data_IF_937190288499
#
_entry.id   IF_937190288499
#
_cell.length_a   1.000
_cell.length_b   1.000
_cell.length_c   1.000
_cell.angle_alpha   90.00
_cell.angle_beta   90.00
_cell.angle_gamma   90.00
#
_symmetry.space_group_name_H-M   'P 1'
#
loop_
_entity.id
_entity.type
_entity.pdbx_description
1 polymer ?
#
# COMPACT_ATOMS: atom_id res chain seq x y z
N UNK A 1 61.90 22.55 -27.90
CA UNK A 1 61.55 21.22 -28.12
C UNK A 1 60.44 20.78 -28.16
N UNK A 2 59.47 20.34 -29.08
CA UNK A 2 57.90 19.74 -28.91
C UNK A 2 58.06 18.57 -28.54
N UNK A 3 57.44 17.96 -27.93
CA UNK A 3 57.19 16.61 -27.71
C UNK A 3 55.44 16.37 -26.98
N UNK A 4 54.57 15.85 -28.35
CA UNK A 4 53.39 16.07 -27.67
C UNK A 4 52.96 14.25 -27.69
N UNK A 5 52.38 14.10 -27.02
CA UNK A 5 51.97 12.40 -26.54
C UNK A 5 50.42 12.62 -25.87
N UNK A 6 49.48 12.22 -27.06
CA UNK A 6 48.81 11.16 -27.16
C UNK A 6 48.09 10.47 -26.04
N UNK A 7 46.59 10.97 -26.16
CA UNK A 7 45.47 10.41 -25.70
C UNK A 7 45.56 9.00 -25.10
N UNK A 8 45.09 8.70 -23.62
CA UNK A 8 44.40 7.55 -23.45
C UNK A 8 43.24 8.20 -22.86
N UNK A 9 42.25 7.99 -23.41
CA UNK A 9 41.14 8.16 -22.92
C UNK A 9 40.48 6.63 -22.56
N UNK A 10 40.21 7.01 -20.91
CA UNK A 10 39.45 5.88 -19.87
C UNK A 10 38.26 6.51 -19.27
N UNK A 11 37.09 6.00 -20.09
CA UNK A 11 35.89 5.85 -19.66
C UNK A 11 35.19 6.37 -17.78
N UNK A 12 34.62 7.24 -18.33
CA UNK A 12 33.24 7.97 -18.08
C UNK A 12 32.27 6.38 -18.28
N UNK A 13 31.76 5.60 -17.42
CA UNK A 13 30.15 5.31 -17.37
C UNK A 13 30.25 4.34 -15.58
N UNK A 14 30.01 5.99 -14.50
CA UNK A 14 29.03 4.98 -13.16
C UNK A 14 28.10 5.83 -13.31
N UNK A 15 27.00 5.54 -14.22
CA UNK A 15 25.38 6.00 -14.23
C UNK A 15 24.65 4.54 -14.80
N UNK A 16 24.95 3.75 -13.51
CA UNK A 16 23.78 2.79 -13.54
C UNK A 16 23.31 2.15 -12.62
N UNK A 17 23.01 3.48 -11.78
CA UNK A 17 22.46 3.11 -10.17
C UNK A 17 20.88 3.03 -10.47
N UNK A 18 20.62 1.64 -10.16
CA UNK A 18 19.77 0.74 -9.41
C UNK A 18 18.33 1.28 -9.65
N UNK A 19 18.12 1.24 -10.88
CA UNK A 19 16.43 1.36 -11.76
C UNK A 19 15.57 -0.11 -11.89
N UNK A 20 15.90 -0.53 -10.86
CA UNK A 20 15.75 -2.81 -10.86
C UNK A 20 15.42 -3.39 -9.24
N UNK A 21 15.26 -2.29 -8.49
CA UNK A 21 14.71 -3.15 -7.36
C UNK A 21 13.55 -2.79 -6.27
N UNK A 22 12.29 -2.21 -6.57
CA UNK A 22 11.67 -1.62 -5.96
C UNK A 22 10.27 -1.84 -6.24
N UNK A 23 10.41 -2.67 -6.83
CA UNK A 23 8.83 -3.34 -7.66
C UNK A 23 7.91 -4.31 -6.48
N UNK A 24 8.32 -4.41 -5.71
CA UNK A 24 7.25 -5.12 -4.50
C UNK A 24 7.34 -4.93 -3.21
N UNK A 25 7.93 -2.88 -3.14
CA UNK A 25 7.50 -2.46 -1.59
C UNK A 25 6.32 -1.88 -2.13
N UNK A 26 5.42 -1.71 -3.32
CA UNK A 26 4.25 -1.23 -4.44
C UNK A 26 2.83 -1.71 -3.00
N UNK A 27 2.26 -0.40 -2.62
CA UNK A 27 0.99 -1.01 -2.28
C UNK A 27 -0.33 -0.92 -2.91
N UNK A 28 -1.29 -0.36 -2.55
CA UNK A 28 -2.69 0.23 -3.39
C UNK A 28 -3.21 1.30 -2.15
N UNK A 29 -3.57 1.85 -2.36
CA UNK A 29 -4.65 3.00 -2.00
C UNK A 29 -5.24 3.71 -3.01
N UNK A 30 -6.11 4.47 -1.93
CA UNK A 30 -7.34 5.16 -2.67
C UNK A 30 -7.06 6.73 -2.72
N UNK A 31 -7.31 7.67 -3.44
CA UNK A 31 -6.73 8.93 -3.34
C UNK A 31 -7.86 9.62 -4.80
N UNK A 32 -7.78 10.92 -4.56
CA UNK A 32 -8.37 11.82 -5.41
C UNK A 32 -7.62 11.89 -6.69
N UNK A 33 -7.93 12.08 -7.88
CA UNK A 33 -7.35 12.32 -8.92
C UNK A 33 -8.23 13.11 -9.85
N UNK A 34 -8.36 14.73 -10.25
CA UNK A 34 -9.14 15.42 -10.90
C UNK A 34 -10.10 15.61 -10.26
N UNK A 35 -10.72 15.46 -8.97
CA UNK A 35 -11.59 15.28 -8.26
C UNK A 35 -12.45 13.74 -8.05
N UNK A 36 -12.15 13.00 -8.91
CA UNK A 36 -12.32 11.43 -9.31
C UNK A 36 -11.21 10.45 -8.04
N UNK A 37 -12.37 9.58 -7.58
CA UNK A 37 -11.64 8.81 -6.40
C UNK A 37 -10.76 7.57 -7.55
N UNK A 38 -9.27 7.30 -7.26
CA UNK A 38 -9.10 5.96 -7.72
C UNK A 38 -8.34 5.08 -6.86
N UNK A 39 -7.99 4.00 -7.73
CA UNK A 39 -7.75 3.41 -6.78
C UNK A 39 -6.19 2.78 -7.76
N UNK A 40 -5.02 3.28 -6.69
CA UNK A 40 -3.80 3.51 -7.20
C UNK A 40 -2.82 2.14 -6.90
N UNK A 41 -1.80 2.24 -7.37
CA UNK A 41 -0.68 1.00 -7.41
C UNK A 41 0.85 1.93 -7.48
N UNK A 42 1.46 1.67 -6.09
CA UNK A 42 2.74 2.28 -6.02
C UNK A 42 3.00 2.36 -4.74
N UNK A 43 4.45 3.80 -4.98
CA UNK A 43 4.86 3.79 -3.54
C UNK A 43 5.59 5.33 -3.61
N UNK A 44 5.42 6.05 -2.42
CA UNK A 44 6.17 7.43 -2.92
C UNK A 44 5.64 8.25 -4.06
N UNK A 45 6.12 8.93 -4.50
CA UNK A 45 5.86 9.44 -5.67
C UNK A 45 5.22 8.74 -6.66
N UNK A 46 5.55 7.51 -7.17
CA UNK A 46 5.59 6.64 -8.07
C UNK A 46 4.08 5.87 -8.16
N UNK A 47 3.19 6.50 -8.40
CA UNK A 47 2.00 6.45 -8.56
C UNK A 47 2.23 5.63 -10.46
N UNK A 48 2.26 4.33 -10.28
CA UNK A 48 2.33 3.64 -11.28
C UNK A 48 0.96 3.73 -12.13
N UNK A 49 0.75 3.16 -13.25
CA UNK A 49 -0.10 2.50 -14.65
C UNK A 49 -0.77 1.82 -13.96
N UNK A 50 -2.21 1.67 -13.21
CA UNK A 50 -3.06 0.70 -12.19
C UNK A 50 -3.59 0.36 -12.92
N UNK A 51 -4.15 0.31 -14.42
CA UNK A 51 -4.67 -0.49 -15.52
C UNK A 51 -4.08 -1.46 -15.91
N UNK A 52 -2.52 -2.12 -15.85
CA UNK A 52 -1.90 -2.95 -15.75
C UNK A 52 -2.08 -3.85 -14.81
N UNK A 53 -2.59 -3.37 -13.55
CA UNK A 53 -2.99 -4.35 -12.65
C UNK A 53 -4.74 -4.64 -12.18
N UNK A 54 -5.23 -4.15 -13.56
CA UNK A 54 -6.72 -4.55 -12.91
C UNK A 54 -6.86 -5.76 -12.85
N UNK A 55 -6.56 -7.06 -13.53
CA UNK A 55 -6.82 -8.02 -13.54
C UNK A 55 -6.46 -8.70 -12.28
N UNK A 56 -5.43 -8.09 -11.75
CA UNK A 56 -4.82 -8.49 -10.24
C UNK A 56 -5.95 -7.96 -9.01
N UNK A 57 -6.87 -6.99 -9.19
CA UNK A 57 -7.80 -6.64 -8.21
C UNK A 57 -9.12 -7.59 -8.13
N UNK A 58 -8.92 -8.63 -7.41
CA UNK A 58 -9.71 -9.10 -6.99
C UNK A 58 -11.07 -9.13 -6.49
N UNK A 59 -10.71 -8.04 -5.32
CA UNK A 59 -12.34 -7.49 -5.25
C UNK A 59 -11.93 -5.83 -4.92
N UNK A 60 -13.20 -5.29 -4.80
CA UNK A 60 -13.75 -3.65 -4.87
C UNK A 60 -15.14 -3.74 -4.37
N UNK A 61 -15.15 -3.27 -2.96
CA UNK A 61 -17.01 -3.09 -2.16
C UNK A 61 -17.11 -1.68 -1.77
N UNK A 62 -17.99 -1.34 -1.37
CA UNK A 62 -18.71 0.46 -0.85
C UNK A 62 -19.34 -0.41 -0.03
N UNK A 63 -19.17 0.82 1.43
CA UNK A 63 -19.96 0.62 1.91
C UNK A 63 -20.83 2.00 2.69
N UNK A 64 -22.11 1.78 3.25
CA UNK A 64 -22.71 3.29 3.37
C UNK A 64 -21.98 3.42 5.16
N UNK A 65 -22.10 4.05 5.81
CA UNK A 65 -22.07 4.79 7.19
C UNK A 65 -22.40 3.81 8.35
N UNK A 66 -23.42 2.75 8.15
CA UNK A 66 -23.92 1.88 8.79
C UNK A 66 -23.33 0.30 8.49
N UNK A 67 -22.28 0.26 7.51
CA UNK A 67 -21.72 -0.70 7.02
C UNK A 67 -22.58 -1.57 6.22
N UNK A 68 -23.27 -0.93 5.34
CA UNK A 68 -24.36 -1.69 4.71
C UNK A 68 -23.65 -1.24 3.35
N UNK A 69 -23.50 -2.93 2.59
CA UNK A 69 -22.70 -2.75 1.40
C UNK A 69 -23.55 -2.20 0.33
N UNK A 70 -23.21 -1.35 -0.59
CA UNK A 70 -23.36 -0.45 -1.66
C UNK A 70 -22.91 -1.00 -3.01
N UNK A 71 -23.16 -1.04 -4.11
CA UNK A 71 -22.89 -1.15 -5.46
C UNK A 71 -22.19 0.12 -5.84
N UNK A 72 -20.83 -0.69 -5.99
CA UNK A 72 -19.08 0.13 -6.82
C UNK A 72 -18.89 -0.92 -7.58
N UNK A 73 -17.81 -0.55 -9.23
CA UNK A 73 -16.90 -0.96 -9.19
C UNK A 73 -15.96 -0.08 -10.09
N UNK A 74 -14.85 -0.61 -10.65
CA UNK A 74 -13.53 0.18 -11.10
C UNK A 74 -13.84 0.19 -12.85
N UNK A 75 -13.87 1.66 -13.27
CA UNK A 75 -13.72 2.24 -15.09
C UNK A 75 -12.33 2.44 -15.30
N UNK A 76 -11.88 2.34 -16.31
CA UNK A 76 -10.65 2.83 -16.81
C UNK A 76 -10.76 4.32 -17.46
N UNK A 77 -9.64 5.21 -16.94
CA UNK A 77 -9.85 6.55 -17.56
C UNK A 77 -8.35 6.33 -17.21
N UNK A 78 -7.99 7.04 -18.85
CA UNK A 78 -6.14 6.74 -19.34
C UNK A 78 -5.63 5.69 -18.45
N UNK A 79 -4.34 5.97 -17.35
CA UNK A 79 -3.95 4.87 -16.52
C UNK A 79 -4.46 4.82 -15.04
N UNK A 80 -5.77 5.37 -14.84
CA UNK A 80 -6.33 5.34 -13.97
C UNK A 80 -7.35 4.25 -13.68
N UNK A 81 -7.76 3.55 -12.64
CA UNK A 81 -8.79 2.80 -11.86
C UNK A 81 -9.88 3.64 -11.31
N UNK A 82 -10.47 4.42 -11.67
CA UNK A 82 -11.72 5.32 -10.80
C UNK A 82 -12.72 4.47 -10.58
N UNK A 83 -13.40 4.93 -9.18
CA UNK A 83 -14.22 3.88 -8.34
C UNK A 83 -15.50 4.44 -8.82
N UNK A 84 -15.86 4.34 -9.19
CA UNK A 84 -17.87 4.69 -9.19
C UNK A 84 -18.18 4.89 -7.76
N UNK A 85 -18.67 6.23 -7.82
CA UNK A 85 -19.05 6.81 -6.27
C UNK A 85 -20.49 7.12 -6.56
N UNK A 86 -21.32 6.80 -7.17
CA UNK A 86 -22.73 7.38 -7.66
C UNK A 86 -23.47 7.01 -6.09
N UNK A 87 -22.89 6.08 -5.44
CA UNK A 87 -23.71 5.46 -4.29
C UNK A 87 -23.68 6.20 -3.35
N UNK A 88 -22.74 7.02 -3.36
CA UNK A 88 -22.15 8.39 -2.21
C UNK A 88 -21.38 7.22 -0.75
N UNK A 89 -20.69 6.03 -1.02
CA UNK A 89 -20.41 5.54 -0.08
C UNK A 89 -19.44 6.08 1.19
N UNK A 90 -19.50 5.74 2.16
CA UNK A 90 -18.37 5.69 3.37
C UNK A 90 -17.28 5.16 3.72
N UNK A 91 -17.10 3.89 3.34
CA UNK A 91 -15.98 3.37 3.16
C UNK A 91 -16.13 2.57 1.20
N UNK A 92 -14.76 2.53 0.89
CA UNK A 92 -14.28 1.94 0.17
C UNK A 92 -13.24 1.15 0.06
N UNK A 93 -13.42 -0.30 -0.47
CA UNK A 93 -12.15 -1.33 0.04
C UNK A 93 -11.64 -2.09 -1.42
N UNK A 94 -10.60 -2.55 -1.40
CA UNK A 94 -9.70 -3.20 -2.43
C UNK A 94 -8.91 -4.47 -2.05
N UNK A 95 -9.23 -5.21 -2.75
CA UNK A 95 -8.03 -6.19 -2.93
C UNK A 95 -7.44 -6.56 -3.81
N UNK A 96 -5.89 -6.48 -4.07
CA UNK A 96 -5.11 -7.31 -4.95
C UNK A 96 -4.33 -8.13 -5.13
N UNK A 97 -4.33 -8.99 -5.84
CA UNK A 97 -2.99 -9.94 -5.52
C UNK A 97 -2.19 -9.99 -6.38
N UNK A 98 -0.87 -9.60 -5.39
CA UNK A 98 -0.12 -8.81 -6.32
C UNK A 98 1.07 -10.20 -6.86
N UNK A 99 0.95 -11.61 -6.47
CA UNK A 99 1.03 -12.41 -7.02
C UNK A 99 2.80 -13.53 -6.27
N UNK A 100 2.89 -14.09 -6.68
CA UNK A 100 4.36 -14.60 -6.08
C UNK A 100 5.99 -13.93 -6.70
N UNK A 101 6.86 -13.85 -6.16
CA UNK A 101 7.97 -12.90 -6.29
C UNK A 101 8.70 -13.89 -5.52
N UNK A 102 10.17 -14.06 -6.37
CA UNK A 102 11.17 -14.18 -5.55
C UNK A 102 12.47 -13.74 -6.58
N UNK A 103 13.12 -13.14 -4.83
CA UNK A 103 14.43 -12.43 -4.94
C UNK A 103 15.94 -13.15 -5.33
N UNK A 104 16.36 -13.18 -6.17
CA UNK A 104 18.00 -13.87 -6.23
C UNK A 104 19.09 -13.29 -5.62
N UNK A 105 20.06 -14.17 -5.22
CA UNK A 105 21.13 -13.05 -4.93
C UNK A 105 21.54 -11.56 -5.37
N UNK A 106 21.45 -11.40 -6.24
CA UNK A 106 21.87 -10.48 -7.41
C UNK A 106 20.84 -9.34 -7.14
N UNK A 107 19.61 -9.82 -6.00
CA UNK A 107 19.00 -8.60 -5.93
C UNK A 107 17.80 -8.28 -6.85
N UNK A 108 17.71 -9.15 -7.97
CA UNK A 108 16.54 -8.85 -8.95
C UNK A 108 15.28 -10.01 -8.13
N UNK A 109 14.28 -9.29 -8.80
CA UNK A 109 12.86 -9.72 -8.71
C UNK A 109 12.32 -10.36 -9.75
N UNK A 110 12.06 -11.64 -9.41
CA UNK A 110 11.28 -12.76 -10.77
C UNK A 110 9.70 -12.83 -10.36
N UNK A 111 9.07 -12.90 -11.08
CA UNK A 111 7.49 -12.95 -10.86
C UNK A 111 6.70 -14.36 -10.87
N UNK A 112 7.89 -15.21 -9.93
CA UNK A 112 7.64 -16.47 -9.46
C UNK A 112 7.87 -17.30 -8.88
N UNK A 113 7.46 -18.66 -7.99
CA UNK A 113 8.29 -18.98 -7.02
C UNK A 113 9.37 -19.51 -6.58
N UNK A 114 9.86 -20.10 -5.65
CA UNK A 114 11.33 -20.52 -5.15
C UNK A 114 11.15 -22.04 -5.85
N UNK A 115 10.10 -22.54 -6.24
CA UNK A 115 10.22 -24.00 -6.94
C UNK A 115 10.23 -23.45 -8.43
N UNK A 116 10.46 -22.28 -9.19
CA UNK A 116 10.75 -22.05 -10.31
C UNK A 116 11.91 -21.39 -10.77
N UNK A 117 12.43 -20.53 -9.26
CA UNK A 117 13.85 -19.81 -9.21
C UNK A 117 14.68 -20.86 -8.05
N UNK A 118 14.96 -21.66 -8.26
CA UNK A 118 16.11 -22.25 -7.28
C UNK A 118 16.87 -21.96 -6.95
N UNK A 119 17.92 -20.69 -7.15
CA UNK A 119 18.69 -19.72 -6.83
C UNK A 119 18.33 -18.54 -5.69
N UNK A 120 17.09 -18.36 -5.82
CA UNK A 120 16.35 -17.58 -4.69
C UNK A 120 16.64 -17.63 -2.98
N UNK A 121 16.96 -16.48 -2.58
CA UNK A 121 17.27 -16.53 -1.46
C UNK A 121 15.92 -15.77 -0.37
N UNK A 122 14.72 -15.07 -1.14
CA UNK A 122 13.63 -14.67 -0.50
C UNK A 122 12.30 -15.05 -1.23
N UNK A 123 11.30 -15.53 -1.21
CA UNK A 123 10.07 -15.65 -1.83
C UNK A 123 9.08 -15.29 -1.04
N UNK A 124 8.16 -14.84 -1.98
CA UNK A 124 7.29 -14.60 -1.18
C UNK A 124 5.57 -14.54 -1.77
N UNK A 125 4.33 -14.37 -1.31
CA UNK A 125 3.00 -14.21 -1.54
C UNK A 125 3.09 -12.84 -1.05
N UNK A 126 2.61 -12.16 -2.67
CA UNK A 126 2.22 -10.78 -1.42
C UNK A 126 0.56 -10.47 -2.19
N UNK A 127 -0.32 -10.02 -1.18
CA UNK A 127 -1.21 -9.42 -0.92
C UNK A 127 -1.45 -7.56 -0.76
N UNK A 128 -2.45 -7.08 -1.13
CA UNK A 128 -2.50 -5.78 -1.05
C UNK A 128 -3.77 -5.52 -0.87
N UNK A 129 -4.25 -4.69 0.22
CA UNK A 129 -5.47 -4.44 0.94
C UNK A 129 -5.14 -3.12 1.01
N UNK A 130 -6.53 -2.10 0.41
CA UNK A 130 -7.04 -0.94 0.59
C UNK A 130 -8.16 -0.73 1.39
N UNK A 131 -8.45 0.44 2.05
CA UNK A 131 -9.59 0.93 2.65
C UNK A 131 -8.90 2.24 2.64
N UNK A 132 -10.70 3.28 2.16
CA UNK A 132 -10.80 4.80 2.05
C UNK A 132 -11.63 4.35 3.13
N UNK A 133 -11.61 5.90 3.94
CA UNK A 133 -12.85 6.57 4.98
C UNK A 133 -13.00 7.86 3.87
N UNK A 134 -14.63 7.73 3.57
CA UNK A 134 -15.11 9.21 3.11
C UNK A 134 -15.80 10.19 3.96
N UNK A 135 -15.04 11.29 4.16
CA UNK A 135 -16.04 12.53 4.58
C UNK A 135 -15.34 12.02 6.05
N UNK A 136 -16.12 12.13 7.26
CA UNK A 136 -16.26 12.44 8.28
C UNK A 136 -16.66 11.02 9.07
N UNK A 137 -16.03 10.28 9.50
CA UNK A 137 -15.86 9.04 10.37
C UNK A 137 -16.89 9.26 11.67
N UNK A 138 -18.35 8.75 11.74
CA UNK A 138 -18.99 9.15 12.95
C UNK A 138 -19.25 7.81 13.87
N UNK A 139 -18.45 6.32 13.17
CA UNK A 139 -19.50 5.14 14.02
C UNK A 139 -17.33 4.45 13.43
N UNK A 140 -17.57 3.28 14.44
CA UNK A 140 -16.36 2.74 14.05
C UNK A 140 -16.42 2.02 13.02
N UNK A 141 -15.13 1.69 12.58
CA UNK A 141 -15.02 0.68 10.89
C UNK A 141 -14.97 -0.77 11.10
N UNK A 142 -15.95 -1.10 10.27
CA UNK A 142 -16.36 -2.91 10.84
C UNK A 142 -15.11 -3.49 10.48
N UNK A 143 -14.72 -4.65 10.95
CA UNK A 143 -13.81 -5.40 10.10
C UNK A 143 -14.56 -5.68 8.25
N UNK A 144 -13.43 -5.78 7.82
CA UNK A 144 -14.02 -5.95 5.91
C UNK A 144 -13.62 -7.98 5.55
N UNK A 145 -14.95 -8.48 5.66
CA UNK A 145 -14.36 -10.31 5.84
C UNK A 145 -13.41 -10.49 4.62
N UNK A 146 -13.64 -10.02 3.25
CA UNK A 146 -12.83 -9.79 2.57
C UNK A 146 -11.21 -9.35 2.48
N UNK A 147 -10.65 -8.88 3.46
CA UNK A 147 -9.22 -8.40 3.65
C UNK A 147 -8.82 -9.23 5.21
N UNK A 148 -7.57 -9.95 4.73
CA UNK A 148 -7.19 -10.39 5.47
C UNK A 148 -6.16 -9.81 6.67
N UNK A 149 -5.67 -9.10 6.24
CA UNK A 149 -5.01 -7.50 7.28
C UNK A 149 -5.90 -6.35 6.70
N UNK A 150 -6.02 -6.17 7.94
CA UNK A 150 -6.93 -4.62 8.10
C UNK A 150 -5.35 -3.55 9.10
N UNK A 151 -6.04 -2.17 8.54
CA UNK A 151 -5.78 -1.04 9.72
C UNK A 151 -6.55 -0.24 9.30
N UNK A 152 -7.36 -0.27 10.76
CA UNK A 152 -8.68 0.58 10.83
C UNK A 152 -8.25 1.81 12.09
N UNK A 153 -9.32 2.76 12.14
CA UNK A 153 -9.15 3.68 13.42
C UNK A 153 -9.70 2.87 14.76
N UNK A 154 -8.88 3.37 15.79
CA UNK A 154 -9.20 2.62 17.20
C UNK A 154 -10.33 3.27 17.43
N UNK A 155 -10.79 5.02 17.23
CA UNK A 155 -11.85 5.57 17.83
C UNK A 155 -12.73 5.59 16.45
N UNK A 156 -14.15 5.80 16.50
CA UNK A 156 -15.13 6.34 16.05
C UNK A 156 -15.02 7.76 14.92
N UNK A 157 -13.85 8.29 15.69
CA UNK A 157 -13.84 9.54 14.72
C UNK A 157 -12.34 9.62 14.10
N UNK A 158 -11.99 10.29 13.66
CA UNK A 158 -10.37 10.61 12.57
C UNK A 158 -10.35 11.99 13.38
N UNK A 159 -8.83 12.31 13.56
CA UNK A 159 -8.01 13.52 14.38
C UNK A 159 -9.22 14.75 12.98
N UNK A 160 -9.00 15.82 13.98
CA UNK A 160 -8.99 17.17 13.16
C UNK A 160 -8.28 18.09 12.12
N UNK A 161 -7.19 17.89 13.31
CA UNK A 161 -5.81 18.55 12.62
C UNK A 161 -4.36 17.83 12.57
N UNK A 162 -4.19 18.14 11.63
CA UNK A 162 -2.34 17.70 11.81
C UNK A 162 -1.61 17.95 12.86
N UNK A 163 -0.92 16.57 13.05
CA UNK A 163 -0.07 16.88 14.85
C UNK A 163 -1.26 16.33 15.87
N UNK A 164 -2.53 15.81 15.85
CA UNK A 164 -3.31 15.30 16.36
C UNK A 164 -3.07 13.76 16.59
N UNK A 165 -3.08 13.04 17.75
CA UNK A 165 -2.61 11.66 18.34
C UNK A 165 -3.68 10.86 17.43
N UNK A 166 -3.30 9.91 16.12
CA UNK A 166 -4.19 8.56 15.66
C UNK A 166 -3.59 7.70 16.33
N UNK A 167 -4.72 7.10 16.79
CA UNK A 167 -4.59 5.71 17.36
C UNK A 167 -5.37 4.92 16.26
N UNK A 168 -4.68 3.88 15.83
CA UNK A 168 -4.82 3.01 14.89
C UNK A 168 -4.84 1.06 15.52
N UNK A 169 -5.72 0.20 14.74
CA UNK A 169 -5.37 -1.11 15.09
C UNK A 169 -4.79 -1.57 13.93
N UNK A 170 -3.89 -2.81 14.01
CA UNK A 170 -3.99 -3.78 12.81
C UNK A 170 -4.56 -4.96 13.41
N UNK A 171 -5.35 -5.56 12.05
CA UNK A 171 -6.16 -6.86 12.71
C UNK A 171 -5.91 -7.84 11.71
N UNK A 172 -5.12 -9.16 11.89
CA UNK A 172 -4.96 -10.04 10.87
C UNK A 172 -5.85 -11.27 10.86
N UNK A 173 -6.73 -11.83 10.18
CA UNK A 173 -7.89 -12.69 9.90
C UNK A 173 -8.90 -12.04 11.36
N UNK A 174 -9.37 -11.08 11.42
CA UNK A 174 -9.85 -10.62 12.34
C UNK A 174 -9.68 -10.26 13.88
N UNK A 175 -8.51 -10.69 13.98
CA UNK A 175 -7.76 -10.39 15.19
C UNK A 175 -6.96 -9.62 15.59
N UNK A 176 -6.61 -8.97 16.57
CA UNK A 176 -5.61 -8.28 16.63
C UNK A 176 -4.22 -8.82 16.37
N UNK A 177 -3.32 -7.78 15.84
CA UNK A 177 -1.88 -8.67 15.30
C UNK A 177 -0.64 -7.84 16.04
N UNK A 178 0.20 -8.39 16.73
CA UNK A 178 1.17 -8.08 17.04
C UNK A 178 2.50 -7.59 16.50
N UNK A 179 3.34 -6.68 16.29
CA UNK A 179 4.64 -6.71 15.47
C UNK A 179 4.33 -5.94 13.74
N UNK A 180 3.24 -5.67 13.72
CA UNK A 180 3.17 -5.41 12.37
C UNK A 180 3.48 -4.10 12.16
N UNK A 181 4.09 -4.11 10.67
CA UNK A 181 5.53 -2.60 10.72
C UNK A 181 4.26 -1.48 10.06
N UNK A 182 3.94 -0.54 11.16
CA UNK A 182 3.08 0.35 10.62
C UNK A 182 3.94 1.63 10.00
N UNK A 183 3.56 2.22 9.04
CA UNK A 183 4.02 3.58 8.28
C UNK A 183 3.24 4.36 8.41
N UNK A 184 3.51 5.78 8.55
CA UNK A 184 2.66 6.68 8.58
C UNK A 184 2.32 7.58 7.27
N UNK A 185 3.12 7.67 6.26
CA UNK A 185 2.69 8.47 5.04
C UNK A 185 4.00 7.36 3.96
N UNK A 186 2.89 6.69 3.53
CA UNK A 186 2.92 6.05 1.94
C UNK A 186 3.25 6.56 1.01
N UNK A 187 3.27 7.94 1.10
CA UNK A 187 2.93 8.73 -0.10
C UNK A 187 4.34 9.72 -0.70
N UNK A 188 4.83 10.53 1.11
CA UNK A 188 5.43 11.37 1.39
C UNK A 188 7.16 10.43 1.99
N UNK A 189 6.72 9.76 2.69
CA UNK A 189 7.91 8.99 3.50
C UNK A 189 8.16 7.56 3.55
N UNK A 190 7.79 6.80 2.37
CA UNK A 190 7.46 5.54 1.68
C UNK A 190 8.75 4.77 2.99
N UNK A 191 10.15 5.04 2.70
CA UNK A 191 10.94 4.78 3.84
C UNK A 191 11.37 5.09 4.86
N UNK A 192 10.33 5.52 5.32
CA UNK A 192 10.20 5.92 6.83
C UNK A 192 10.73 4.98 8.08
N UNK A 193 10.70 5.16 9.29
CA UNK A 193 11.01 4.12 10.24
C UNK A 193 9.43 3.74 10.70
N UNK A 194 9.52 2.57 10.64
CA UNK A 194 7.98 1.99 11.18
C UNK A 194 7.87 1.71 12.67
N UNK A 195 6.38 2.08 12.82
CA UNK A 195 5.79 1.75 14.16
C UNK A 195 5.90 0.36 14.39
N UNK A 196 5.86 -0.29 14.64
CA UNK A 196 5.87 -2.01 15.74
C UNK A 196 4.17 -2.06 16.40
N UNK A 197 2.90 -2.83 16.33
CA UNK A 197 1.79 -2.75 16.60
C UNK A 197 2.16 -3.75 18.16
N UNK A 198 1.34 -3.63 18.79
CA UNK A 198 1.69 -3.87 20.40
C UNK A 198 0.59 -5.43 20.77
N UNK A 199 1.29 -5.99 21.60
CA UNK A 199 0.18 -6.72 21.48
C UNK A 199 -1.22 -6.81 21.43
N UNK A 200 -2.17 -5.75 21.83
CA UNK A 200 -3.46 -5.37 21.32
C UNK A 200 -3.55 -5.14 19.90
N UNK A 201 -2.53 -5.19 18.75
CA UNK A 201 -2.23 -4.55 17.63
C UNK A 201 -2.69 -3.33 17.08
N UNK A 202 -2.04 -2.32 18.43
CA UNK A 202 -2.58 -0.98 18.44
C UNK A 202 -1.43 -0.11 17.90
N UNK A 203 -1.22 1.03 17.18
CA UNK A 203 -0.37 1.81 17.09
C UNK A 203 -0.50 3.02 17.23
N UNK A 204 0.01 4.25 17.58
CA UNK A 204 -0.04 5.90 17.78
C UNK A 204 1.09 6.35 17.01
N UNK A 205 0.35 7.31 16.50
CA UNK A 205 1.57 8.59 15.44
C UNK A 205 0.73 9.83 15.59
N UNK A 206 1.09 11.01 16.08
CA UNK A 206 0.59 12.37 15.07
C UNK A 206 -0.26 11.94 13.54
N UNK A 207 -0.80 12.62 13.68
CA UNK A 207 -1.47 13.11 11.92
C UNK A 207 -0.63 13.77 11.28
N UNK A 208 0.14 12.83 10.15
CA UNK A 208 0.91 13.81 9.09
C UNK A 208 0.66 14.80 8.44
N UNK A 209 -0.69 14.96 7.82
CA UNK A 209 -1.30 15.87 6.94
C UNK A 209 -2.62 16.32 6.91
N UNK A 210 -2.37 17.84 6.91
CA UNK A 210 -4.29 18.45 6.58
C UNK A 210 -4.03 17.85 5.24
N UNK A 211 -5.39 16.94 4.87
CA UNK A 211 -5.00 16.41 3.47
C UNK A 211 -5.06 14.87 3.47
N UNK A 212 -4.71 14.76 2.49
CA UNK A 212 -5.01 13.54 1.80
C UNK A 212 -3.64 12.88 3.51
N UNK A 213 -3.89 11.72 3.94
CA UNK A 213 -3.56 11.07 4.81
C UNK A 213 -3.34 9.12 3.98
N UNK A 214 -2.22 8.54 3.81
CA UNK A 214 -2.35 7.14 3.55
C UNK A 214 -0.99 6.86 4.34
N UNK A 215 -1.80 5.54 5.55
CA UNK A 215 -0.90 4.79 6.28
C UNK A 215 -1.22 3.67 5.52
N UNK A 216 0.23 2.79 5.85
CA UNK A 216 -0.07 1.27 5.23
C UNK A 216 0.51 0.29 6.46
N UNK A 217 -0.02 -0.74 6.78
CA UNK A 217 0.86 -1.73 7.90
C UNK A 217 1.08 -3.10 6.81
N UNK A 218 2.42 -3.39 7.35
CA UNK A 218 2.88 -4.68 6.62
C UNK A 218 3.15 -5.75 8.26
N UNK A 219 2.42 -6.99 7.49
CA UNK A 219 2.61 -7.93 8.16
C UNK A 219 2.86 -9.27 7.25
N UNK A 220 3.55 -10.08 7.63
CA UNK A 220 4.48 -11.20 7.25
C UNK A 220 3.52 -12.21 7.50
N UNK A 221 3.12 -13.41 7.06
CA UNK A 221 2.16 -14.78 7.90
C UNK A 221 3.11 -15.36 7.28
N UNK A 222 2.59 -16.95 7.95
CA UNK A 222 3.15 -18.02 7.67
C UNK A 222 2.76 -18.46 6.19
N UNK A 223 3.67 -19.05 5.23
CA UNK A 223 3.48 -19.48 4.10
C UNK A 223 2.22 -21.05 4.11
N UNK A 224 1.43 -20.63 3.51
CA UNK A 224 0.31 -21.88 2.72
C UNK A 224 0.59 -22.46 1.74
N UNK A 225 1.95 -22.09 1.43
CA UNK A 225 2.64 -23.08 -0.12
C UNK A 225 4.35 -22.95 0.09
N UNK A 226 4.74 -23.58 1.62
CA UNK A 226 6.22 -23.76 1.77
C UNK A 226 7.05 -24.07 0.76
N UNK A 227 6.75 -24.97 -0.50
CA UNK A 227 7.78 -25.16 -1.47
C UNK A 227 7.37 -23.92 -2.28
N UNK A 228 6.86 -22.98 -2.67
CA UNK A 228 6.32 -22.02 -3.41
C UNK A 228 7.37 -20.77 -2.80
N UNK A 229 6.82 -20.55 -1.51
CA UNK A 229 7.32 -19.34 -0.95
C UNK A 229 7.37 -19.02 0.43
N UNK A 230 8.28 -18.70 1.15
CA UNK A 230 8.71 -18.88 2.24
C UNK A 230 7.76 -17.98 3.45
N UNK A 231 6.91 -16.70 2.97
CA UNK A 231 6.08 -16.32 3.71
C UNK A 231 5.54 -15.59 2.88
N UNK A 232 4.00 -15.08 3.48
CA UNK A 232 2.93 -14.31 2.82
C UNK A 232 3.34 -12.83 3.07
N UNK A 233 3.86 -12.12 2.68
CA UNK A 233 3.25 -10.74 2.79
C UNK A 233 2.31 -9.46 2.50
N UNK A 234 1.72 -9.37 3.85
CA UNK A 234 0.35 -8.58 4.05
C UNK A 234 0.49 -6.78 3.84
N UNK A 235 0.31 -6.26 3.16
CA UNK A 235 0.69 -4.94 3.04
C UNK A 235 -0.89 -4.62 3.14
N UNK A 236 -1.50 -3.44 4.35
CA UNK A 236 -3.18 -3.21 3.91
C UNK A 236 -2.42 -0.99 4.25
N UNK A 237 -3.70 -0.75 3.65
CA UNK A 237 -3.51 0.69 3.12
C UNK A 237 -4.89 1.42 4.14
N UNK A 238 -4.55 2.40 4.97
CA UNK A 238 -5.73 2.99 4.95
C UNK A 238 -5.94 4.60 4.76
N UNK A 239 -6.91 5.04 3.71
CA UNK A 239 -6.26 6.53 3.26
C UNK A 239 -7.72 6.77 4.37
N UNK A 240 -7.52 8.44 4.13
CA UNK A 240 -8.87 9.45 4.97
C UNK A 240 -7.99 10.90 4.72
N UNK A 241 -8.80 11.94 4.27
CA UNK A 241 -8.57 13.37 3.99
C UNK A 241 -9.21 13.87 5.43
N UNK A 242 -7.87 15.04 5.94
CA UNK A 242 -8.27 15.79 6.92
C UNK A 242 -8.83 16.82 6.01
N UNK A 243 -10.07 17.66 6.24
CA UNK A 243 -10.15 19.23 5.68
C UNK A 243 -9.57 20.21 5.43
N UNK A 244 -8.68 21.01 4.50
CA UNK A 244 -8.34 22.17 4.62
C UNK A 244 -9.00 23.48 5.29
N UNK A 245 -8.43 24.45 5.51
CA UNK A 245 -8.78 25.96 6.02
C UNK A 245 -9.83 26.10 5.00
N UNK A 246 -11.14 26.86 4.81
CA UNK A 246 -11.44 27.56 3.56
C UNK A 246 -10.74 28.02 2.87
N UNK A 247 -10.88 28.18 1.60
CA UNK A 247 -10.48 29.07 0.63
C UNK A 247 -11.12 30.58 0.69
#
# INVERSE_FOLDING_TARGET
MKTISKFVIAAAITAGMAAGGAAQAHGIWFAERATQLALLYGVGADDLDSVKRKDMVSSIAAYDADGKALKTGLTVDGRLLLVNMESQPALVAAVLQNGTWSKTPDGKWHKQGKDEVPTAVIAEKNIKYAVRIIGALTKPVPLLPEQTLQIIPADSTLPALLGEPLKLRVMYMGKPVAGAKVLHDWINDPDGKPVLSDAQGYVTFPVRNQGLNVIVAIFNSPSDQPKKYNDIENLASLSFVLPHAPE
#
